data_IF_886580240118
#
_entry.id   IF_886580240118
#
_cell.length_a   1.000
_cell.length_b   1.000
_cell.length_c   1.000
_cell.angle_alpha   90.00
_cell.angle_beta   90.00
_cell.angle_gamma   90.00
#
_symmetry.space_group_name_H-M   'P 1'
#
loop_
_entity.id
_entity.type
_entity.pdbx_description
1 polymer ?
#
# COMPACT_ATOMS: atom_id res chain seq x y z
N UNK A 1 26.83 6.13 -19.90
CA UNK A 1 26.20 4.76 -18.98
C UNK A 1 25.28 5.02 -17.83
N UNK A 2 24.20 5.20 -17.89
CA UNK A 2 23.17 6.20 -16.78
C UNK A 2 21.64 5.64 -17.02
N UNK A 3 21.73 4.02 -16.48
CA UNK A 3 20.04 3.70 -16.56
C UNK A 3 20.11 2.19 -16.08
N UNK A 4 20.64 1.36 -15.61
CA UNK A 4 20.99 -0.29 -14.73
C UNK A 4 21.01 -0.23 -13.77
N UNK A 5 21.00 1.16 -12.42
CA UNK A 5 20.78 1.07 -11.00
C UNK A 5 19.11 1.50 -10.76
N UNK A 6 18.67 2.49 -11.43
CA UNK A 6 17.23 2.99 -11.64
C UNK A 6 16.60 1.84 -11.23
N UNK A 7 16.44 0.69 -12.02
CA UNK A 7 15.48 -0.70 -12.22
C UNK A 7 16.07 -1.22 -11.41
N UNK A 8 16.79 -1.78 -10.90
CA UNK A 8 17.57 -2.41 -9.65
C UNK A 8 16.24 -2.16 -8.62
N UNK A 9 16.73 -0.79 -7.79
CA UNK A 9 16.14 -0.50 -6.89
C UNK A 9 14.94 -0.77 -6.65
N UNK A 10 14.02 -0.31 -7.56
CA UNK A 10 12.33 -0.86 -7.95
C UNK A 10 12.41 -1.72 -7.88
N UNK A 11 13.09 -2.64 -7.74
CA UNK A 11 13.01 -4.57 -8.33
C UNK A 11 13.32 -4.76 -6.61
N UNK A 12 14.50 -4.31 -6.04
CA UNK A 12 14.26 -4.76 -4.61
C UNK A 12 13.34 -4.70 -3.58
N UNK A 13 12.84 -3.31 -4.11
CA UNK A 13 11.27 -2.67 -3.45
C UNK A 13 10.34 -3.63 -3.21
N UNK A 14 9.95 -4.44 -4.80
CA UNK A 14 9.24 -5.42 -4.86
C UNK A 14 9.52 -6.48 -4.25
N UNK A 15 10.56 -7.23 -4.29
CA UNK A 15 11.15 -8.08 -4.00
C UNK A 15 10.95 -8.31 -2.14
N UNK A 16 11.06 -6.83 -1.92
CA UNK A 16 10.69 -6.74 -0.05
C UNK A 16 9.17 -6.85 0.15
N UNK A 17 8.53 -6.30 -0.85
CA UNK A 17 6.95 -6.06 -0.34
C UNK A 17 6.36 -7.46 -0.17
N UNK A 18 6.73 -8.54 -1.33
CA UNK A 18 6.97 -9.84 -2.00
C UNK A 18 6.85 -10.82 -0.50
N UNK A 19 8.16 -10.45 0.35
CA UNK A 19 8.36 -11.05 1.38
C UNK A 19 7.70 -10.37 2.49
N UNK A 20 7.02 -9.65 2.57
CA UNK A 20 6.32 -9.05 3.68
C UNK A 20 5.00 -9.73 3.50
N UNK A 21 4.27 -9.80 2.37
CA UNK A 21 3.00 -9.70 2.17
C UNK A 21 2.99 -11.65 2.32
N UNK A 22 4.16 -12.38 1.94
CA UNK A 22 4.40 -13.92 2.42
C UNK A 22 4.58 -13.91 3.82
N UNK A 23 4.98 -12.93 4.65
CA UNK A 23 4.69 -12.71 6.39
C UNK A 23 3.79 -12.41 6.79
N UNK A 24 2.60 -11.32 6.22
CA UNK A 24 1.36 -11.28 6.84
C UNK A 24 0.42 -12.69 6.18
N UNK A 25 0.41 -13.44 4.86
CA UNK A 25 -0.03 -14.63 4.86
C UNK A 25 -0.23 -15.62 6.16
N UNK A 26 1.50 -15.82 6.10
CA UNK A 26 1.60 -16.70 7.36
C UNK A 26 1.49 -16.50 8.82
N UNK A 27 0.87 -15.13 8.99
CA UNK A 27 0.58 -14.56 10.27
C UNK A 27 -1.13 -14.85 10.59
N UNK A 28 -1.79 -15.11 9.33
CA UNK A 28 -3.33 -15.22 8.82
C UNK A 28 -4.24 -14.26 9.33
N UNK A 29 -3.75 -13.24 9.04
CA UNK A 29 -4.73 -11.76 9.75
C UNK A 29 -5.53 -11.36 8.64
N UNK A 30 -5.11 -11.74 7.59
CA UNK A 30 -5.95 -11.01 6.39
C UNK A 30 -5.61 -9.67 5.95
N UNK A 31 -4.12 -9.35 6.22
CA UNK A 31 -4.03 -7.55 5.81
C UNK A 31 -2.98 -8.07 4.91
N UNK A 32 -2.87 -9.31 3.80
CA UNK A 32 -2.49 -9.14 2.65
C UNK A 32 -2.72 -8.50 2.30
N UNK A 33 -2.35 -8.07 1.05
CA UNK A 33 -2.86 -7.16 -0.49
C UNK A 33 -3.28 -8.57 -1.09
N UNK A 34 -4.57 -8.19 -1.81
CA UNK A 34 -5.40 -8.68 -2.74
C UNK A 34 -3.86 -8.62 -4.65
N UNK A 35 -4.41 -9.37 -5.30
CA UNK A 35 -3.62 -9.44 -6.41
C UNK A 35 -3.60 -7.66 -7.11
N UNK A 36 -4.94 -7.23 -7.17
CA UNK A 36 -4.99 -6.20 -8.13
C UNK A 36 -4.31 -5.32 -6.99
N UNK A 37 -4.32 -5.29 -5.98
CA UNK A 37 -3.57 -4.23 -5.30
C UNK A 37 -2.07 -4.14 -5.24
N UNK A 38 -1.34 -5.32 -5.54
CA UNK A 38 -0.42 -5.36 -5.68
C UNK A 38 0.30 -4.87 -7.33
N UNK A 39 -0.14 -5.11 -7.95
CA UNK A 39 -0.77 -4.81 -9.39
C UNK A 39 -0.27 -3.02 -9.38
N UNK A 40 -1.15 -2.33 -8.64
CA UNK A 40 -1.82 -1.04 -8.65
C UNK A 40 -0.63 -0.44 -7.75
N UNK A 41 0.31 -0.86 -6.42
CA UNK A 41 1.18 -0.59 -5.30
C UNK A 41 2.63 0.06 -6.83
N UNK A 42 2.55 -1.28 -7.14
CA UNK A 42 4.06 -1.15 -8.62
C UNK A 42 4.16 -0.42 -9.37
N UNK A 43 2.86 0.13 -10.11
CA UNK A 43 2.66 1.05 -10.88
C UNK A 43 2.47 2.31 -10.69
N UNK A 44 2.06 2.75 -8.92
CA UNK A 44 2.52 3.96 -8.77
C UNK A 44 3.24 4.83 -8.79
N UNK A 45 3.49 6.08 -9.43
CA UNK A 45 4.79 7.22 -9.48
C UNK A 45 5.71 6.81 -8.40
N UNK A 46 5.06 7.70 -7.27
CA UNK A 46 5.72 7.03 -5.81
C UNK A 46 6.44 6.19 -5.84
N UNK A 47 5.76 5.07 -5.96
CA UNK A 47 6.62 3.72 -5.39
C UNK A 47 7.64 3.86 -6.33
N UNK A 48 7.28 3.86 -7.72
CA UNK A 48 8.82 4.09 -8.55
C UNK A 48 10.03 5.02 -8.34
N UNK A 49 9.22 6.16 -7.70
CA UNK A 49 10.43 7.56 -7.61
C UNK A 49 10.79 6.83 -6.69
N UNK A 50 10.30 6.44 -5.49
CA UNK A 50 11.25 5.68 -4.07
C UNK A 50 12.04 4.83 -4.34
N UNK A 51 11.79 4.00 -5.70
CA UNK A 51 12.62 2.92 -5.48
C UNK A 51 13.78 3.54 -6.41
N UNK A 52 13.68 4.22 -7.23
CA UNK A 52 14.51 4.85 -7.91
C UNK A 52 15.56 5.66 -7.27
N UNK A 53 15.51 6.22 -5.93
CA UNK A 53 15.96 7.41 -5.24
C UNK A 53 16.89 6.61 -4.01
N UNK A 54 16.00 5.85 -3.46
CA UNK A 54 16.69 5.63 -2.19
C UNK A 54 18.28 5.11 -2.07
N UNK A 55 18.86 4.54 -2.63
CA UNK A 55 19.82 3.97 -2.90
C UNK A 55 20.84 5.64 -2.74
N UNK A 56 20.52 6.76 -3.69
CA UNK A 56 21.53 7.73 -3.34
C UNK A 56 21.18 8.82 -2.26
N UNK A 57 19.89 8.36 -1.93
CA UNK A 57 19.41 9.13 -0.56
C UNK A 57 20.69 8.09 0.92
N UNK A 58 20.68 7.17 0.36
CA UNK A 58 21.97 6.62 1.36
C UNK A 58 20.98 5.63 2.05
N UNK A 59 20.08 4.94 2.02
CA UNK A 59 19.22 4.41 2.50
C UNK A 59 18.47 2.53 1.30
N UNK A 60 18.26 1.75 2.41
CA UNK A 60 18.04 0.63 1.54
C UNK A 60 16.71 0.26 0.67
N UNK A 61 16.13 -0.49 0.17
CA UNK A 61 15.02 -0.76 -0.15
C UNK A 61 13.25 -0.63 1.16
N UNK A 62 14.13 -1.24 1.80
CA UNK A 62 13.48 -1.01 3.74
C UNK A 62 12.93 0.63 3.79
N UNK A 63 14.16 1.45 3.69
CA UNK A 63 13.91 2.99 3.72
C UNK A 63 12.96 3.55 2.73
N UNK A 64 13.14 3.24 1.62
CA UNK A 64 11.95 3.19 0.39
C UNK A 64 10.88 2.99 0.36
N UNK A 65 10.88 1.60 0.97
CA UNK A 65 9.50 0.57 1.14
C UNK A 65 8.61 1.79 2.58
N UNK A 66 9.33 2.19 2.98
CA UNK A 66 8.65 2.52 4.20
C UNK A 66 8.59 3.91 4.20
N UNK A 67 9.38 4.53 3.41
CA UNK A 67 8.75 6.22 2.75
C UNK A 67 7.56 5.65 2.23
N UNK A 68 7.31 5.18 1.25
CA UNK A 68 6.00 4.61 -0.05
C UNK A 68 5.23 4.57 1.20
N UNK A 69 5.33 3.66 2.34
CA UNK A 69 3.83 3.17 3.50
C UNK A 69 3.03 4.59 4.29
N UNK A 70 4.39 5.50 4.40
CA UNK A 70 4.49 6.89 5.31
C UNK A 70 3.57 7.74 3.97
N UNK A 71 4.29 7.62 3.29
CA UNK A 71 3.33 8.63 2.02
C UNK A 71 1.91 7.93 1.80
N UNK A 72 1.48 6.93 1.44
CA UNK A 72 0.44 6.72 1.29
C UNK A 72 -0.92 6.39 2.48
N UNK A 73 -0.38 6.44 3.56
CA UNK A 73 -0.77 6.59 5.22
C UNK A 73 -1.24 8.13 5.00
N UNK A 74 -0.45 8.77 5.00
CA UNK A 74 -0.68 10.50 5.00
C UNK A 74 -1.26 11.29 3.99
N UNK A 75 -1.39 10.16 2.65
CA UNK A 75 -2.36 11.29 2.00
C UNK A 75 -3.78 10.21 1.87
N UNK A 76 -4.23 9.28 3.17
CA UNK A 76 -5.32 8.72 3.66
C UNK A 76 -5.65 9.79 4.70
N UNK A 77 -4.78 10.02 5.47
CA UNK A 77 -5.24 10.58 6.71
C UNK A 77 -5.48 12.15 6.64
N UNK A 78 -4.88 13.04 6.29
CA UNK A 78 -4.94 14.19 5.84
C UNK A 78 -6.10 14.87 5.20
N UNK A 79 -7.40 14.27 3.82
CA UNK A 79 -8.31 14.27 3.92
C UNK A 79 -9.02 13.91 4.38
N UNK A 80 -8.94 12.57 5.81
CA UNK A 80 -10.05 12.09 6.43
C UNK A 80 -10.72 13.52 7.38
N UNK A 81 -9.52 14.08 8.20
CA UNK A 81 -8.93 15.08 8.92
C UNK A 81 -9.49 16.37 8.39
N UNK A 82 -9.52 16.56 7.27
CA UNK A 82 -10.48 17.91 6.56
C UNK A 82 -12.05 17.25 6.54
N UNK A 83 -12.27 16.22 6.70
CA UNK A 83 -13.82 15.91 6.83
C UNK A 83 -13.75 15.28 5.02
N UNK A 84 -12.67 15.51 4.30
CA UNK A 84 -12.70 15.15 2.87
C UNK A 84 -12.57 13.76 2.42
N UNK A 85 -13.63 13.18 2.30
CA UNK A 85 -13.77 11.51 1.71
C UNK A 85 -12.44 11.04 0.93
N UNK A 86 -11.28 10.22 1.25
CA UNK A 86 -10.13 9.93 0.34
C UNK A 86 -11.08 8.82 -0.35
N UNK A 87 -10.63 8.70 -1.54
CA UNK A 87 -11.01 7.41 -2.55
C UNK A 87 -11.07 6.12 -1.76
N UNK A 88 -12.41 5.27 -1.95
CA UNK A 88 -12.11 4.16 -1.24
C UNK A 88 -11.07 3.42 -1.86
N UNK A 89 -10.15 3.23 -2.71
CA UNK A 89 -9.46 2.81 -3.19
C UNK A 89 -8.14 2.94 -2.44
N UNK A 90 -8.36 4.34 -2.01
CA UNK A 90 -6.51 4.51 -1.43
C UNK A 90 -6.94 4.70 0.42
N UNK A 91 -8.37 4.06 1.04
CA UNK A 91 -8.25 3.78 2.03
C UNK A 91 -8.46 2.16 2.39
N UNK A 92 -8.91 1.37 1.48
CA UNK A 92 -8.31 0.16 1.57
C UNK A 92 -6.51 -0.03 1.23
N UNK A 93 -6.13 0.75 0.63
CA UNK A 93 -4.67 0.53 0.10
C UNK A 93 -4.07 1.09 1.82
N UNK A 94 -4.40 1.86 2.06
CA UNK A 94 -3.87 2.44 3.49
C UNK A 94 -3.93 1.88 4.77
N UNK A 95 -4.65 0.80 4.71
CA UNK A 95 -5.20 -0.28 5.84
C UNK A 95 -3.40 -1.31 5.81
N UNK A 96 -3.83 -1.71 4.12
CA UNK A 96 -2.94 -2.71 3.83
C UNK A 96 -1.73 -1.99 4.00
N UNK A 97 -0.94 -0.88 4.20
CA UNK A 97 0.10 -0.08 4.20
C UNK A 97 0.72 0.19 5.52
N UNK A 98 -0.56 0.57 6.33
CA UNK A 98 -0.50 0.29 8.08
C UNK A 98 0.54 -1.49 8.36
N UNK A 99 -0.18 -2.00 8.05
CA UNK A 99 0.26 -3.86 8.13
C UNK A 99 2.04 -3.83 7.73
N UNK A 100 2.01 -3.61 6.36
CA UNK A 100 3.46 -3.48 5.58
C UNK A 100 4.57 -2.51 6.58
N UNK A 101 3.85 -1.24 6.94
CA UNK A 101 4.90 -0.39 7.89
C UNK A 101 5.13 -1.67 9.27
N UNK A 102 4.09 -1.76 10.23
CA UNK A 102 4.53 -2.73 11.06
C UNK A 102 5.12 -3.98 11.23
N UNK A 103 5.26 -4.34 9.71
CA UNK A 103 5.70 -5.61 9.39
C UNK A 103 7.07 -5.12 9.37
N UNK A 104 8.06 -4.11 8.02
CA UNK A 104 9.18 -4.02 7.77
C UNK A 104 9.82 -4.90 9.01
N UNK A 105 10.06 -4.34 9.85
CA UNK A 105 11.12 -4.68 11.30
C UNK A 105 11.15 -6.19 11.63
N UNK A 106 10.09 -6.77 10.93
CA UNK A 106 9.84 -8.37 11.11
C UNK A 106 10.66 -9.20 10.20
N UNK A 107 10.66 -8.62 8.99
CA UNK A 107 10.98 -8.99 7.63
C UNK A 107 12.45 -8.79 7.46
N UNK A 108 12.94 -7.66 8.24
CA UNK A 108 14.37 -7.05 7.68
C UNK A 108 15.26 -7.01 9.29
N UNK A 109 16.09 -7.61 9.27
CA UNK A 109 17.02 -7.49 10.22
C UNK A 109 17.65 -6.11 10.75
N UNK A 110 17.57 -6.15 11.72
CA UNK A 110 17.97 -4.23 12.51
C UNK A 110 19.33 -4.37 11.56
N UNK A 111 20.29 -5.18 11.89
CA UNK A 111 22.00 -4.91 11.38
C UNK A 111 21.62 -4.79 10.04
N UNK A 112 21.04 -4.85 9.30
CA UNK A 112 20.91 -4.88 7.83
C UNK A 112 20.22 -3.09 7.70
N UNK A 113 19.85 -2.87 8.24
CA UNK A 113 19.11 -1.06 8.15
C UNK A 113 19.95 0.00 8.51
N UNK A 114 20.43 1.06 7.03
CA UNK A 114 20.84 1.96 8.37
C UNK A 114 19.92 3.33 8.67
N UNK A 115 20.88 4.06 9.47
CA UNK A 115 20.05 4.76 9.81
C UNK A 115 19.24 5.88 9.69
N UNK A 116 18.92 5.95 8.21
CA UNK A 116 18.25 6.65 7.14
C UNK A 116 16.87 5.83 8.00
N UNK A 117 16.88 4.36 7.25
CA UNK A 117 15.88 3.88 7.09
C UNK A 117 15.35 2.97 8.20
N UNK A 118 15.85 3.53 9.49
CA UNK A 118 15.32 3.66 10.86
C UNK A 118 14.28 5.04 11.27
N UNK A 119 15.01 6.47 10.24
CA UNK A 119 14.02 7.22 10.51
C UNK A 119 12.92 6.91 9.73
N UNK A 120 12.57 6.64 8.53
CA UNK A 120 12.15 6.63 7.60
C UNK A 120 10.76 5.53 8.38
N UNK A 121 11.15 4.18 8.22
CA UNK A 121 10.75 2.95 9.66
C UNK A 121 9.62 3.93 10.39
N UNK A 122 10.53 4.12 11.81
CA UNK A 122 9.28 4.70 12.53
C UNK A 122 8.49 5.73 12.06
N UNK A 123 8.89 6.75 10.73
CA UNK A 123 7.69 7.57 10.69
C UNK A 123 6.90 7.08 10.06
N UNK A 124 6.83 5.70 9.04
CA UNK A 124 5.93 4.79 8.25
C UNK A 124 5.07 4.47 9.65
N UNK A 125 5.36 4.19 10.62
CA UNK A 125 5.25 3.34 11.71
C UNK A 125 4.62 4.16 12.81
N UNK A 126 4.28 5.29 12.84
CA UNK A 126 3.76 6.58 13.76
C UNK A 126 2.54 6.83 13.13
N UNK A 127 2.49 6.75 11.23
CA UNK A 127 1.74 6.99 10.22
C UNK A 127 0.93 5.94 10.45
N UNK A 128 1.22 4.74 10.55
CA UNK A 128 0.09 3.29 10.91
C UNK A 128 -0.79 3.44 11.83
N UNK A 129 0.14 3.98 13.07
CA UNK A 129 -0.52 3.62 14.27
C UNK A 129 -1.61 4.72 14.47
N UNK A 130 -1.21 6.10 13.86
CA UNK A 130 -2.37 7.19 13.64
C UNK A 130 -3.51 6.87 13.03
N UNK A 131 -3.45 5.92 11.72
CA UNK A 131 -4.40 5.44 10.95
C UNK A 131 -5.40 4.61 11.70
N UNK A 132 -4.31 3.65 11.97
CA UNK A 132 -5.19 2.05 12.76
C UNK A 132 -5.68 2.67 13.94
N UNK A 133 -5.99 3.75 15.18
CA UNK A 133 -5.98 4.15 15.96
C UNK A 133 -7.60 5.67 15.70
N UNK A 134 -7.39 6.06 14.19
CA UNK A 134 -8.11 7.04 13.63
C UNK A 134 -9.54 6.71 14.00
N UNK A 135 -10.81 7.27 14.71
CA UNK A 135 -12.04 7.10 14.62
C UNK A 135 -13.09 6.93 13.63
N UNK A 136 -12.72 6.97 12.59
CA UNK A 136 -13.44 6.76 11.38
C UNK A 136 -12.79 5.61 10.50
N UNK A 137 -12.06 5.36 11.08
CA UNK A 137 -11.04 4.31 9.95
C UNK A 137 -12.11 3.24 9.45
N UNK A 138 -13.16 2.45 11.05
CA UNK A 138 -13.67 1.37 10.45
C UNK A 138 -15.46 1.93 10.07
N UNK A 139 -15.86 3.07 9.90
CA UNK A 139 -17.30 3.47 9.33
C UNK A 139 -16.34 3.40 7.49
N UNK A 140 -15.36 4.00 7.60
CA UNK A 140 -14.65 4.34 6.20
C UNK A 140 -14.46 2.28 5.73
N UNK A 141 -13.76 1.91 6.00
CA UNK A 141 -13.81 0.46 5.79
C UNK A 141 -14.40 -0.35 5.93
N UNK A 142 -15.97 0.05 6.50
CA UNK A 142 -17.12 -0.63 6.32
C UNK A 142 -17.76 -0.40 4.81
N UNK A 143 -17.96 0.90 4.84
CA UNK A 143 -18.37 1.84 3.19
C UNK A 143 -17.22 0.79 2.32
N UNK A 144 -16.26 0.33 2.24
CA UNK A 144 -15.15 -0.06 1.37
C UNK A 144 -15.48 -1.59 0.85
N UNK A 145 -15.78 -2.33 2.04
CA UNK A 145 -15.83 -3.40 1.50
C UNK A 145 -17.21 -3.78 1.28
N UNK A 146 -18.44 -3.14 1.82
CA UNK A 146 -19.72 -2.98 1.14
C UNK A 146 -19.24 -3.07 -0.78
N UNK A 147 -18.79 -1.91 -1.03
CA UNK A 147 -18.70 -1.93 -2.77
C UNK A 147 -17.55 -3.04 -3.16
N UNK A 148 -17.00 -3.78 -2.17
CA UNK A 148 -16.20 -4.52 -3.13
C UNK A 148 -16.93 -5.70 -2.82
N UNK A 149 -17.76 -6.12 -2.13
CA UNK A 149 -18.64 -7.06 -2.24
C UNK A 149 -20.06 -6.87 -3.46
N UNK A 150 -20.10 -5.94 -3.41
CA UNK A 150 -20.78 -5.67 -4.66
C UNK A 150 -20.48 -5.66 -6.34
N UNK A 151 -19.43 -5.42 -6.03
CA UNK A 151 -18.34 -5.46 -7.19
C UNK A 151 -17.75 -7.01 -7.26
N UNK A 152 -18.16 -7.85 -6.47
CA UNK A 152 -17.51 -8.93 -6.52
C UNK A 152 -19.04 -10.36 -6.76
N UNK A 153 -20.27 -9.50 -6.17
CA UNK A 153 -20.91 -10.15 -6.57
C UNK A 153 -21.31 -9.91 -8.22
N UNK A 154 -21.37 -8.25 -8.26
CA UNK A 154 -21.38 -8.34 -10.44
C UNK A 154 -20.60 -9.07 -11.23
N UNK A 155 -19.30 -9.26 -10.99
CA UNK A 155 -18.39 -9.90 -11.46
C UNK A 155 -18.92 -11.45 -11.66
N UNK A 156 -19.60 -12.34 -10.68
CA UNK A 156 -19.90 -13.15 -10.35
C UNK A 156 -21.48 -13.51 -11.49
N UNK A 157 -22.21 -12.99 -11.35
CA UNK A 157 -23.82 -12.78 -11.34
C UNK A 157 -23.55 -12.65 -13.43
N UNK A 158 -22.43 -11.54 -13.63
CA UNK A 158 -22.43 -11.01 -15.54
C UNK A 158 -21.41 -11.93 -15.75
N UNK A 159 -20.77 -12.85 -15.12
CA UNK A 159 -19.20 -13.50 -16.38
C UNK A 159 -18.03 -12.65 -15.95
N UNK A 160 -17.25 -13.26 -16.02
CA UNK A 160 -15.70 -12.59 -16.15
C UNK A 160 -15.56 -11.89 -17.67
N UNK A 161 -16.01 -12.24 -18.99
CA UNK A 161 -15.88 -11.38 -20.13
C UNK A 161 -16.89 -10.26 -20.09
N UNK A 162 -18.25 -9.94 -19.45
CA UNK A 162 -18.42 -8.98 -19.15
C UNK A 162 -18.37 -7.85 -18.20
N UNK A 163 -17.95 -8.14 -17.02
CA UNK A 163 -16.81 -7.63 -16.06
C UNK A 163 -16.01 -6.69 -16.46
N UNK A 164 -15.14 -7.58 -17.48
CA UNK A 164 -14.08 -6.82 -18.47
C UNK A 164 -14.16 -5.82 -18.97
N UNK A 165 -15.36 -6.07 -20.28
CA UNK A 165 -16.13 -4.87 -21.10
C UNK A 165 -16.47 -3.96 -20.02
N UNK A 166 -16.86 -3.93 -18.68
CA UNK A 166 -17.59 -2.78 -17.99
C UNK A 166 -17.03 -2.54 -17.10
N UNK A 167 -15.11 -2.85 -17.29
CA UNK A 167 -14.62 -2.95 -16.04
C UNK A 167 -14.12 -1.03 -15.27
N UNK A 168 -14.81 -0.36 -16.32
CA UNK A 168 -14.98 1.29 -15.97
C UNK A 168 -15.95 1.85 -14.69
N UNK A 169 -16.93 0.80 -14.56
CA UNK A 169 -18.38 0.96 -14.09
C UNK A 169 -17.47 0.91 -12.37
N UNK A 170 -16.60 -0.30 -12.62
CA UNK A 170 -15.76 -0.99 -11.21
C UNK A 170 -14.88 -0.01 -10.69
N UNK A 171 -13.89 0.69 -11.75
CA UNK A 171 -13.20 1.62 -11.09
C UNK A 171 -14.21 2.73 -10.69
N UNK A 172 -15.12 3.03 -10.87
CA UNK A 172 -15.84 4.12 -10.94
C UNK A 172 -16.09 3.60 -9.15
N UNK A 173 -16.94 2.68 -8.84
CA UNK A 173 -16.80 2.08 -7.35
C UNK A 173 -15.93 2.46 -6.80
N UNK A 174 -14.32 2.67 -6.84
CA UNK A 174 -13.50 2.66 -6.51
C UNK A 174 -12.33 3.70 -6.19
N UNK A 175 -13.25 4.43 -7.21
CA UNK A 175 -12.48 5.85 -7.54
C UNK A 175 -13.70 6.70 -7.09
N UNK A 176 -14.74 6.67 -7.07
CA UNK A 176 -15.68 8.06 -6.59
C UNK A 176 -16.70 7.42 -5.40
N UNK A 177 -17.08 9.31 -4.29
CA UNK A 177 -17.78 8.73 -3.30
C UNK A 177 -19.14 9.26 -3.89
#
# INVERSE_FOLDING_TARGET
MFGFGKRAGVKEMKELLMKIQSQLSHEGLGQEMRMYQHGFVEKTKTFVQFGESFESEGMTAAGGMARYCHNALIKTIEPVDQGLPPMPIIIDLAEKMAYVALTLYRVVPEDDLRDKDKIEINAAVRAANQWLAHDRRFELLTKVEERLKAIGKDVQDDGVVNALQNGQKYIQHLTAW
#
